data_IF_117455399857
#
_entry.id   IF_117455399857
#
_cell.length_a   1.000
_cell.length_b   1.000
_cell.length_c   1.000
_cell.angle_alpha   90.00
_cell.angle_beta   90.00
_cell.angle_gamma   90.00
#
_symmetry.space_group_name_H-M   'P 1'
#
loop_
_entity.id
_entity.type
_entity.pdbx_description
1 polymer ?
#
# COMPACT_ATOMS: atom_id res chain seq x y z
N UNK A 1 -21.95 6.70 3.13
CA UNK A 1 -21.46 7.98 2.19
C UNK A 1 -21.56 8.21 1.02
N UNK A 2 -22.71 8.94 0.06
CA UNK A 2 -22.29 8.59 -1.26
C UNK A 2 -21.30 9.70 -1.54
N UNK A 3 -20.25 8.85 -2.33
CA UNK A 3 -19.03 9.36 -3.15
C UNK A 3 -19.15 9.59 -4.08
N UNK A 4 -19.81 10.95 -4.10
CA UNK A 4 -19.60 11.67 -5.55
C UNK A 4 -18.23 11.84 -5.96
N UNK A 5 -17.86 10.91 -6.98
CA UNK A 5 -16.48 11.16 -7.66
C UNK A 5 -17.02 12.69 -9.18
N UNK A 6 -16.72 13.48 -9.08
CA UNK A 6 -16.54 14.00 -9.69
C UNK A 6 -15.43 14.47 -10.44
N UNK A 7 -15.49 14.45 -11.94
CA UNK A 7 -13.99 14.17 -13.16
C UNK A 7 -13.63 15.71 -13.14
N UNK A 8 -12.74 16.05 -13.31
CA UNK A 8 -12.03 17.34 -13.73
C UNK A 8 -12.65 17.86 -14.82
N UNK A 9 -13.25 16.79 -15.79
CA UNK A 9 -14.08 17.28 -16.97
C UNK A 9 -15.73 17.67 -17.06
N UNK A 10 -15.90 17.87 -15.44
CA UNK A 10 -17.61 17.99 -15.54
C UNK A 10 -17.65 19.28 -14.58
N UNK A 11 -16.19 20.14 -14.33
CA UNK A 11 -15.68 21.34 -14.21
C UNK A 11 -16.02 22.46 -14.75
N UNK A 12 -16.28 23.63 -14.93
CA UNK A 12 -16.58 24.84 -15.12
C UNK A 12 -14.40 24.71 -16.08
N UNK A 13 -13.98 25.69 -17.53
CA UNK A 13 -12.97 25.23 -18.21
C UNK A 13 -11.51 26.41 -16.57
N UNK A 14 -12.53 27.20 -16.25
CA UNK A 14 -11.39 28.30 -15.50
C UNK A 14 -10.78 27.48 -13.84
N UNK A 15 -11.69 27.12 -13.87
CA UNK A 15 -11.76 26.55 -12.41
C UNK A 15 -11.09 24.91 -12.71
N UNK A 16 -11.38 24.12 -13.58
CA UNK A 16 -10.64 23.50 -14.17
C UNK A 16 -9.32 23.24 -14.08
N UNK A 17 -8.64 24.52 -14.37
CA UNK A 17 -7.18 24.77 -15.15
C UNK A 17 -7.00 25.05 -13.36
N UNK A 18 -7.21 25.73 -12.66
CA UNK A 18 -7.08 25.75 -11.58
C UNK A 18 -6.60 24.48 -10.33
N UNK A 19 -7.71 23.71 -10.86
CA UNK A 19 -7.29 22.48 -9.78
C UNK A 19 -6.56 21.53 -10.93
N UNK A 20 -6.24 21.60 -11.71
CA UNK A 20 -5.02 20.83 -12.61
C UNK A 20 -3.82 21.15 -11.90
N UNK A 21 -3.56 22.31 -12.12
CA UNK A 21 -2.38 22.63 -11.28
C UNK A 21 -2.08 22.54 -10.19
N UNK A 22 -3.51 22.61 -9.19
CA UNK A 22 -3.28 22.19 -7.61
C UNK A 22 -2.97 21.14 -7.62
N UNK A 23 -3.30 19.69 -8.46
CA UNK A 23 -3.64 18.33 -8.27
C UNK A 23 -2.35 18.27 -9.35
N UNK A 24 -2.02 18.57 -9.99
CA UNK A 24 -0.12 18.23 -11.13
C UNK A 24 0.31 18.69 -9.59
N UNK A 25 0.64 19.77 -8.86
CA UNK A 25 1.57 19.74 -7.64
C UNK A 25 1.88 18.68 -6.70
N UNK A 26 0.25 18.01 -6.09
CA UNK A 26 0.30 17.51 -5.42
C UNK A 26 0.64 15.65 -6.28
N UNK A 27 0.29 15.82 -7.46
CA UNK A 27 0.24 14.28 -7.72
C UNK A 27 2.16 14.15 -8.73
N UNK A 28 2.40 15.45 -8.66
CA UNK A 28 4.19 14.82 -9.00
C UNK A 28 4.86 14.09 -8.13
N UNK A 29 4.56 14.47 -6.80
CA UNK A 29 5.16 13.82 -6.15
C UNK A 29 5.01 12.21 -5.03
N UNK A 30 3.44 12.12 -5.46
CA UNK A 30 2.65 11.34 -4.73
C UNK A 30 3.14 10.07 -5.51
N UNK A 31 3.68 9.47 -6.58
CA UNK A 31 4.14 8.07 -7.32
C UNK A 31 5.89 8.06 -6.18
N UNK A 32 6.40 9.42 -5.57
CA UNK A 32 7.60 9.07 -5.18
C UNK A 32 7.38 8.86 -3.97
N UNK A 33 6.59 9.26 -3.01
CA UNK A 33 5.75 9.06 -2.08
C UNK A 33 5.52 7.43 -2.11
N UNK A 34 4.58 7.12 -2.68
CA UNK A 34 4.02 5.84 -2.95
C UNK A 34 4.89 4.54 -3.03
N UNK A 35 5.81 4.91 -3.70
CA UNK A 35 7.24 4.09 -3.70
C UNK A 35 8.17 3.89 -2.89
N UNK A 36 8.08 4.69 -2.19
CA UNK A 36 8.71 5.03 -0.96
C UNK A 36 8.44 4.27 0.23
N UNK A 37 7.00 4.16 0.20
CA UNK A 37 6.17 3.70 1.47
C UNK A 37 6.06 2.33 1.31
N UNK A 38 5.93 1.79 -0.22
CA UNK A 38 6.16 -0.03 -0.87
C UNK A 38 7.05 -0.60 -0.55
N UNK A 39 8.66 0.37 -0.39
CA UNK A 39 10.00 0.22 0.17
C UNK A 39 10.09 -0.60 1.48
N UNK A 40 9.62 0.41 1.63
CA UNK A 40 9.44 0.34 3.76
C UNK A 40 8.71 -0.79 3.79
N UNK A 41 7.36 -0.68 3.41
CA UNK A 41 6.51 -1.98 3.56
C UNK A 41 6.90 -3.15 3.44
N UNK A 42 8.06 -3.74 2.47
CA UNK A 42 8.67 -4.51 1.89
C UNK A 42 9.33 -5.27 3.42
N UNK A 43 10.06 -3.79 3.53
CA UNK A 43 11.54 -4.28 4.67
C UNK A 43 10.40 -4.24 6.35
N UNK A 44 9.38 -3.67 6.59
CA UNK A 44 8.46 -4.46 7.26
C UNK A 44 8.25 -5.45 7.39
N UNK A 45 7.42 -5.80 6.03
CA UNK A 45 7.14 -7.38 6.02
C UNK A 45 8.28 -8.45 6.30
N UNK A 46 9.18 -8.40 5.79
CA UNK A 46 10.24 -9.33 5.97
C UNK A 46 10.50 -9.63 7.91
N UNK A 47 10.62 -8.09 8.10
CA UNK A 47 10.99 -8.36 9.74
C UNK A 47 10.13 -8.67 10.33
N UNK A 48 9.01 -8.54 10.00
CA UNK A 48 7.78 -9.12 10.78
C UNK A 48 7.33 -10.72 10.70
N UNK A 49 7.93 -11.06 9.38
CA UNK A 49 7.32 -12.52 9.16
C UNK A 49 8.47 -13.19 10.14
N UNK A 50 9.54 -12.65 9.72
CA UNK A 50 11.02 -13.24 10.19
C UNK A 50 10.54 -13.59 11.67
N UNK A 51 10.12 -12.30 12.52
CA UNK A 51 9.72 -12.89 14.23
C UNK A 51 8.82 -14.04 13.77
N UNK A 52 7.74 -14.14 13.62
CA UNK A 52 6.92 -14.83 13.69
C UNK A 52 7.14 -16.44 12.84
N UNK A 53 7.69 -16.29 11.92
CA UNK A 53 8.21 -17.79 11.34
C UNK A 53 9.54 -18.02 11.09
N UNK A 54 10.02 -19.24 11.02
CA UNK A 54 11.06 -19.62 10.92
C UNK A 54 11.58 -19.77 9.66
N UNK A 55 11.05 -19.66 8.45
CA UNK A 55 10.92 -19.83 7.38
C UNK A 55 11.86 -18.65 6.14
N UNK A 56 12.76 -18.68 6.17
CA UNK A 56 13.63 -17.97 5.11
C UNK A 56 12.86 -17.11 3.60
N UNK A 57 12.36 -18.57 2.77
CA UNK A 57 11.94 -18.20 1.86
C UNK A 57 10.53 -17.44 1.73
N UNK A 58 10.29 -17.25 2.68
CA UNK A 58 8.91 -16.67 3.17
C UNK A 58 9.10 -15.45 3.34
N UNK A 59 9.49 -15.16 4.32
CA UNK A 59 9.97 -13.79 5.19
C UNK A 59 11.32 -12.78 4.05
N UNK A 60 11.98 -13.08 3.23
CA UNK A 60 12.70 -12.96 2.15
C UNK A 60 12.40 -12.49 0.69
N UNK A 61 10.72 -13.11 0.82
CA UNK A 61 9.83 -13.48 -0.80
C UNK A 61 9.11 -12.08 -0.98
N UNK A 62 9.25 -10.97 -0.07
CA UNK A 62 8.19 -10.08 0.15
C UNK A 62 8.78 -9.11 -1.45
N UNK A 63 8.16 -8.43 -1.78
CA UNK A 63 8.20 -7.54 -3.23
C UNK A 63 7.40 -6.16 -3.26
N UNK A 64 7.82 -5.30 -4.14
CA UNK A 64 6.66 -4.71 -4.18
C UNK A 64 6.84 -3.88 -5.88
N UNK A 65 5.01 -3.99 -6.31
CA UNK A 65 5.23 -3.09 -7.50
C UNK A 65 4.79 -2.12 -7.73
N UNK A 66 5.43 -0.60 -8.36
CA UNK A 66 4.80 -0.04 -8.50
C UNK A 66 4.12 0.44 -9.94
N UNK A 67 2.95 0.80 -9.65
CA UNK A 67 2.45 1.22 -11.11
C UNK A 67 1.94 2.90 -10.95
N UNK A 68 2.33 3.42 -12.50
CA UNK A 68 2.50 5.02 -12.18
C UNK A 68 1.28 5.58 -13.08
N UNK A 69 0.44 6.03 -13.03
CA UNK A 69 -0.83 6.83 -13.62
C UNK A 69 -0.48 8.26 -13.98
N UNK A 70 -1.58 8.81 -14.67
CA UNK A 70 -1.62 10.26 -14.91
C UNK A 70 -2.02 11.10 -13.35
N UNK A 71 -2.54 10.22 -12.85
CA UNK A 71 -3.06 10.74 -11.33
C UNK A 71 -2.45 10.20 -10.06
N UNK A 72 -1.69 9.66 -10.18
CA UNK A 72 -0.87 9.25 -9.06
C UNK A 72 -0.19 7.70 -9.22
N UNK A 73 -0.18 7.00 -8.15
CA UNK A 73 0.73 5.85 -8.51
C UNK A 73 -0.19 4.51 -7.15
N UNK A 74 -0.07 3.12 -7.68
CA UNK A 74 -0.45 2.20 -6.88
C UNK A 74 0.38 1.18 -6.79
N UNK A 75 1.00 1.25 -5.15
CA UNK A 75 1.87 0.16 -5.28
C UNK A 75 1.58 -1.26 -5.06
N UNK A 76 1.59 -2.34 -4.94
CA UNK A 76 1.25 -3.71 -4.64
C UNK A 76 2.17 -4.07 -3.87
N UNK A 77 1.89 -4.82 -2.98
CA UNK A 77 3.10 -5.80 -2.36
C UNK A 77 2.91 -7.13 -1.86
N UNK A 78 3.47 -8.00 -2.58
CA UNK A 78 2.83 -9.18 -2.63
C UNK A 78 4.44 -10.23 -2.50
N UNK A 79 4.41 -11.32 -2.00
CA UNK A 79 5.47 -12.23 -1.79
C UNK A 79 5.59 -13.32 -3.30
N UNK A 80 6.72 -12.90 -3.83
CA UNK A 80 6.98 -13.44 -5.16
C UNK A 80 7.31 -14.73 -4.74
N UNK A 81 7.56 -15.54 -4.00
CA UNK A 81 8.26 -16.35 -3.88
C UNK A 81 7.24 -17.33 -3.27
N UNK A 82 6.41 -17.16 -2.09
CA UNK A 82 5.30 -17.74 -1.36
C UNK A 82 4.17 -17.35 -1.92
N UNK A 83 3.70 -16.87 -3.45
CA UNK A 83 2.25 -15.75 -2.94
C UNK A 83 0.68 -16.29 -2.22
N UNK A 84 0.59 -17.83 -2.56
CA UNK A 84 -0.39 -18.27 -1.85
C UNK A 84 -0.36 -18.54 -0.28
N UNK A 85 1.12 -18.40 0.29
CA UNK A 85 1.13 -18.19 1.87
C UNK A 85 0.68 -17.06 2.88
N UNK A 86 0.74 -15.90 2.34
CA UNK A 86 0.29 -14.68 2.99
C UNK A 86 -0.73 -14.62 3.96
N UNK A 87 -2.00 -15.07 3.10
CA UNK A 87 -3.29 -15.13 3.75
C UNK A 87 -3.62 -16.25 4.79
N UNK A 88 -3.17 -17.64 4.13
CA UNK A 88 -3.37 -18.97 4.85
C UNK A 88 -2.55 -18.67 6.42
N UNK A 89 -1.24 -17.63 5.99
CA UNK A 89 -0.07 -17.77 7.61
C UNK A 89 -0.98 -16.33 8.25
N UNK A 90 -1.82 -15.21 7.84
CA UNK A 90 -2.38 -14.45 8.56
C UNK A 90 -3.60 -15.02 9.31
N UNK A 91 -4.62 -15.89 8.34
CA UNK A 91 -5.97 -16.30 9.13
C UNK A 91 -6.29 -17.58 9.10
N UNK A 92 -5.11 -18.30 9.19
CA UNK A 92 -5.07 -19.45 9.18
C UNK A 92 -5.70 -20.14 8.36
N UNK A 93 -5.51 -21.61 8.64
CA UNK A 93 -6.07 -22.72 7.41
C UNK A 93 -7.29 -23.71 7.54
N UNK A 94 -7.90 -24.39 7.33
CA UNK A 94 -8.38 -25.89 7.60
C UNK A 94 -7.35 -26.98 7.23
N UNK A 95 -7.08 -27.81 8.02
CA UNK A 95 -5.85 -28.87 7.98
C UNK A 95 -6.77 -29.91 7.15
N UNK A 96 -5.86 -31.13 5.99
CA UNK A 96 -6.67 -31.86 5.54
C UNK A 96 -7.38 -33.02 6.06
N UNK A 97 -6.64 -33.38 7.36
CA UNK A 97 -7.50 -34.57 8.46
C UNK A 97 -8.11 -34.00 9.42
N UNK A 98 -8.42 -32.73 9.56
CA UNK A 98 -9.78 -32.58 10.09
C UNK A 98 -8.74 -31.10 11.25
N UNK A 99 -9.44 -30.45 11.69
CA UNK A 99 -8.77 -29.42 12.38
C UNK A 99 -8.70 -27.99 11.85
N UNK A 100 -8.26 -27.03 12.37
CA UNK A 100 -7.68 -25.75 11.73
C UNK A 100 -5.87 -25.18 12.41
N UNK A 101 -5.41 -24.90 11.71
CA UNK A 101 -4.01 -24.49 12.12
C UNK A 101 -4.54 -23.04 11.78
N UNK A 102 -4.24 -22.23 13.15
CA UNK A 102 -4.80 -20.91 13.54
C UNK A 102 -3.70 -19.93 13.05
N UNK A 103 -4.11 -18.91 12.70
CA UNK A 103 -3.38 -17.98 11.69
C UNK A 103 -2.23 -16.65 13.19
N UNK A 104 -1.24 -16.81 12.28
CA UNK A 104 -0.41 -15.92 12.72
C UNK A 104 -0.51 -14.32 12.50
N UNK A 105 -0.79 -13.11 12.76
CA UNK A 105 -1.36 -11.65 11.90
C UNK A 105 0.36 -10.79 12.46
N UNK A 106 1.12 -11.03 11.28
CA UNK A 106 1.80 -10.32 10.57
C UNK A 106 1.88 -9.27 10.06
N UNK A 107 1.09 -8.91 8.67
CA UNK A 107 0.39 -8.50 8.06
C UNK A 107 -0.01 -6.71 8.29
N UNK A 108 -1.30 -7.71 9.34
CA UNK A 108 -2.15 -6.41 9.55
C UNK A 108 -1.41 -5.31 10.16
N UNK A 109 -1.04 -5.27 11.08
CA UNK A 109 0.17 -4.24 11.82
C UNK A 109 0.74 -3.49 10.93
N UNK A 110 1.33 -4.35 10.35
CA UNK A 110 2.73 -3.41 9.27
C UNK A 110 1.76 -2.68 8.10
N UNK A 111 0.62 -3.53 7.50
CA UNK A 111 -0.57 -2.30 6.57
C UNK A 111 -0.65 -0.98 7.48
N UNK A 112 -1.28 -1.49 8.75
CA UNK A 112 -2.15 0.08 9.25
C UNK A 112 -0.83 0.84 9.68
N UNK A 113 0.31 0.80 10.12
CA UNK A 113 1.39 1.18 10.03
C UNK A 113 1.50 2.31 8.37
N UNK A 114 1.32 1.38 7.15
CA UNK A 114 1.97 1.96 6.31
C UNK A 114 0.82 2.92 5.97
N UNK A 115 -0.02 2.51 6.00
CA UNK A 115 -1.72 3.90 5.75
C UNK A 115 -1.34 5.11 6.87
N UNK A 116 -1.20 5.23 8.06
CA UNK A 116 -0.70 5.96 8.53
C UNK A 116 0.27 6.97 8.10
N UNK A 117 1.45 6.39 8.08
CA UNK A 117 2.84 7.05 7.32
C UNK A 117 2.71 7.89 5.59
N UNK A 118 1.29 6.50 5.07
CA UNK A 118 1.53 7.57 3.68
C UNK A 118 0.35 8.60 3.52
N UNK A 119 -0.30 8.40 4.92
CA UNK A 119 -1.33 9.81 5.00
C UNK A 119 -0.10 10.75 5.80
N UNK A 120 0.34 10.65 6.52
CA UNK A 120 0.98 11.99 6.77
C UNK A 120 2.29 12.56 6.10
N UNK A 121 2.34 11.47 4.75
CA UNK A 121 3.29 12.00 3.85
C UNK A 121 2.99 12.79 2.93
N UNK A 122 1.68 12.31 2.30
CA UNK A 122 1.07 13.07 1.71
C UNK A 122 0.61 14.71 2.43
N UNK A 123 -0.12 14.52 3.77
CA UNK A 123 -0.39 15.48 4.13
C UNK A 123 0.42 16.54 4.78
N UNK A 124 1.74 16.20 4.81
CA UNK A 124 3.31 16.94 4.35
C UNK A 124 3.56 17.47 3.00
N UNK A 125 3.42 17.03 2.09
CA UNK A 125 3.53 17.58 1.30
C UNK A 125 2.35 18.40 0.67
N UNK A 126 1.63 18.06 0.70
CA UNK A 126 0.77 19.10 0.69
C UNK A 126 0.53 20.17 1.38
N UNK A 127 1.17 20.33 2.54
CA UNK A 127 1.37 21.40 3.69
C UNK A 127 2.39 22.48 2.79
N UNK A 128 3.49 21.87 2.55
CA UNK A 128 4.26 22.43 1.48
C UNK A 128 4.27 23.54 0.50
N UNK A 129 3.21 22.95 -0.47
CA UNK A 129 3.06 22.95 -1.59
C UNK A 129 2.06 24.56 -1.58
N UNK A 130 1.08 24.61 -0.25
CA UNK A 130 -0.03 25.39 -0.38
C UNK A 130 0.49 27.06 0.65
#
# INVERSE_FOLDING_TARGET
MANKKVTLEQLPGAIKEILDEYAGDIYRNLPEITEAVGKKGVQALKSSAKSKFNGKKYAGGWRSETERNRYGATVTIYNGKLPGLPHLLEHGHANRNGGRTEGRVHIEPVEQNLIEEFEKKVEHDISRNS
#
